data_IF_103335016906
#
_entry.id   IF_103335016906
#
_cell.length_a   1.000
_cell.length_b   1.000
_cell.length_c   1.000
_cell.angle_alpha   90.00
_cell.angle_beta   90.00
_cell.angle_gamma   90.00
#
_symmetry.space_group_name_H-M   'P 1'
#
loop_
_entity.id
_entity.type
_entity.pdbx_description
1 polymer ?
#
# COMPACT_ATOMS: atom_id res chain seq x y z
N UNK A 1 -1.20 -9.32 7.78
CA UNK A 1 -1.83 -9.72 8.19
C UNK A 1 -1.75 -8.38 9.00
N UNK A 2 -1.14 -8.29 10.52
CA UNK A 2 -1.42 -7.22 11.50
C UNK A 2 -1.24 -5.69 10.70
N UNK A 3 -0.21 -5.15 10.02
CA UNK A 3 0.03 -4.27 9.43
C UNK A 3 -1.06 -3.82 8.31
N UNK A 4 -1.63 -4.32 8.03
CA UNK A 4 -2.71 -4.27 7.38
C UNK A 4 -4.21 -3.86 7.76
N UNK A 5 -4.54 -4.28 8.98
CA UNK A 5 -5.41 -3.84 9.70
C UNK A 5 -5.23 -2.71 10.50
N UNK A 6 -3.55 -2.70 11.29
CA UNK A 6 -3.14 -1.52 11.66
C UNK A 6 -2.98 -0.18 10.94
N UNK A 7 -3.13 0.43 9.59
CA UNK A 7 -3.50 1.00 8.63
C UNK A 7 -4.95 1.77 9.33
N UNK A 8 -5.62 1.13 8.82
CA UNK A 8 -7.25 1.98 8.60
C UNK A 8 -7.45 2.30 10.00
N UNK A 9 -7.05 1.53 11.32
CA UNK A 9 -7.24 1.66 12.53
C UNK A 9 -6.26 3.31 12.64
N UNK A 10 -5.10 3.27 12.39
CA UNK A 10 -4.56 4.62 12.55
C UNK A 10 -5.32 5.38 11.86
N UNK A 11 -5.97 5.57 10.49
CA UNK A 11 -7.01 6.82 9.99
C UNK A 11 -7.90 7.00 10.79
N UNK A 12 -8.69 5.88 11.17
CA UNK A 12 -10.15 6.13 11.83
C UNK A 12 -9.49 7.17 13.67
N UNK A 13 -8.23 6.71 14.18
CA UNK A 13 -8.14 7.47 15.41
C UNK A 13 -7.56 8.82 14.78
N UNK A 14 -6.46 8.74 13.71
CA UNK A 14 -6.76 10.38 13.37
C UNK A 14 -7.56 11.12 12.78
N UNK A 15 -8.96 10.83 11.79
CA UNK A 15 -10.10 11.29 12.20
C UNK A 15 -10.53 11.38 13.19
N UNK A 16 -11.08 10.65 13.85
CA UNK A 16 -11.55 11.34 15.49
C UNK A 16 -10.71 12.34 16.09
N UNK A 17 -9.05 12.27 16.24
CA UNK A 17 -8.25 13.56 16.75
C UNK A 17 -9.19 14.42 16.23
N UNK A 18 -9.25 14.64 14.75
CA UNK A 18 -9.24 15.66 13.81
C UNK A 18 -10.40 16.36 14.38
N UNK A 19 -11.52 15.46 14.71
CA UNK A 19 -13.15 15.98 14.36
C UNK A 19 -13.26 16.40 16.16
N UNK A 20 -12.25 16.11 17.01
CA UNK A 20 -11.98 16.59 17.96
C UNK A 20 -11.59 17.99 18.28
N UNK A 21 -10.48 18.25 17.49
CA UNK A 21 -9.83 19.06 17.65
C UNK A 21 -10.24 20.45 17.02
N UNK A 22 -10.91 20.08 15.72
CA UNK A 22 -11.94 21.49 14.97
C UNK A 22 -13.07 21.68 16.23
N UNK A 23 -13.64 20.28 16.91
CA UNK A 23 -14.39 21.36 17.82
C UNK A 23 -13.85 22.13 19.46
N UNK A 24 -12.72 21.15 19.47
CA UNK A 24 -11.95 22.58 20.55
C UNK A 24 -11.57 23.54 20.12
N UNK A 25 -11.34 23.61 18.27
CA UNK A 25 -10.77 24.92 18.37
C UNK A 25 -12.18 26.28 17.77
N UNK A 26 -12.87 25.44 17.52
CA UNK A 26 -14.03 26.60 17.06
C UNK A 26 -15.17 26.80 18.19
N UNK A 27 -15.50 26.06 19.34
CA UNK A 27 -16.17 26.42 20.46
C UNK A 27 -15.53 26.61 21.78
N UNK A 28 -14.15 27.01 21.70
CA UNK A 28 -13.15 28.15 22.38
C UNK A 28 -14.00 29.11 23.84
N UNK A 29 -14.67 29.74 22.93
CA UNK A 29 -15.30 30.78 24.04
C UNK A 29 -16.81 30.07 24.53
N UNK A 30 -17.56 29.39 23.80
CA UNK A 30 -18.58 28.59 24.66
C UNK A 30 -19.05 28.29 25.74
N UNK A 31 -17.60 27.93 26.68
CA UNK A 31 -17.47 27.07 28.21
C UNK A 31 -18.17 25.71 27.97
N UNK A 32 -18.09 25.58 26.82
CA UNK A 32 -18.79 23.62 26.57
C UNK A 32 -18.27 22.86 27.85
N UNK A 33 -19.02 21.57 28.28
CA UNK A 33 -17.95 20.52 29.14
C UNK A 33 -17.39 20.21 28.26
N UNK A 34 -16.12 18.70 28.75
CA UNK A 34 -15.81 18.26 27.89
C UNK A 34 -16.24 17.05 27.30
N UNK A 35 -17.42 16.33 28.04
CA UNK A 35 -18.81 15.30 27.67
C UNK A 35 -19.43 15.98 26.36
N UNK A 36 -19.70 17.08 26.25
CA UNK A 36 -20.75 17.94 25.15
C UNK A 36 -19.42 18.02 23.60
N UNK A 37 -18.01 18.29 24.22
CA UNK A 37 -17.23 18.72 23.01
C UNK A 37 -17.19 17.03 22.63
N UNK A 38 -17.26 15.80 23.75
CA UNK A 38 -17.12 14.61 23.11
C UNK A 38 -18.20 13.87 22.22
N UNK A 39 -19.07 14.67 22.36
CA UNK A 39 -20.50 14.03 21.81
C UNK A 39 -20.53 14.74 20.55
N UNK A 40 -20.53 15.64 20.34
CA UNK A 40 -20.25 16.70 19.13
C UNK A 40 -19.12 15.81 18.24
N UNK A 41 -18.00 15.58 18.41
CA UNK A 41 -16.94 15.17 17.79
C UNK A 41 -17.17 13.80 17.40
N UNK A 42 -17.67 12.57 18.27
CA UNK A 42 -18.36 11.74 17.92
C UNK A 42 -19.79 11.88 16.95
N UNK A 43 -20.30 12.49 17.07
CA UNK A 43 -21.64 12.84 16.06
C UNK A 43 -20.92 13.27 14.84
N UNK A 44 -20.06 13.98 14.50
CA UNK A 44 -18.87 14.09 13.35
C UNK A 44 -18.52 13.15 12.86
N UNK A 45 -17.52 12.63 13.64
CA UNK A 45 -16.88 11.41 13.29
C UNK A 45 -17.71 10.48 13.19
N UNK A 46 -18.97 9.97 13.50
CA UNK A 46 -19.97 9.02 12.77
C UNK A 46 -20.47 9.27 11.40
N UNK A 47 -20.81 10.42 11.08
CA UNK A 47 -20.90 10.76 9.90
C UNK A 47 -20.15 10.57 8.71
N UNK A 48 -18.67 11.18 9.09
CA UNK A 48 -17.45 11.21 8.42
C UNK A 48 -16.62 9.30 8.31
N UNK A 49 -16.88 8.62 9.07
CA UNK A 49 -16.24 7.17 9.15
C UNK A 49 -16.26 6.29 8.19
N UNK A 50 -17.77 6.33 7.31
CA UNK A 50 -18.17 5.44 6.17
C UNK A 50 -17.79 6.24 4.98
N UNK A 51 -17.40 7.26 4.91
CA UNK A 51 -16.65 7.72 3.45
C UNK A 51 -15.31 7.61 3.51
N UNK A 52 -14.61 7.73 4.95
CA UNK A 52 -12.92 7.78 4.85
C UNK A 52 -12.58 6.55 4.79
N UNK A 53 -13.54 5.18 5.32
CA UNK A 53 -13.32 4.04 5.58
C UNK A 53 -13.53 3.70 3.72
N UNK A 54 -14.67 3.76 3.24
CA UNK A 54 -14.85 3.46 1.69
C UNK A 54 -13.98 4.59 0.87
N UNK A 55 -12.95 5.10 1.11
CA UNK A 55 -12.11 5.84 0.77
C UNK A 55 -10.84 4.88 0.62
N UNK A 56 -10.42 4.47 2.17
CA UNK A 56 -9.53 3.26 2.22
C UNK A 56 -9.25 2.43 1.65
N UNK A 57 -10.79 1.87 1.92
CA UNK A 57 -11.39 0.25 0.98
C UNK A 57 -10.47 0.69 -0.71
N UNK A 58 -11.45 1.86 -1.42
CA UNK A 58 -11.08 1.76 -2.68
C UNK A 58 -9.33 1.94 -2.77
N UNK A 59 -8.65 2.59 -2.00
CA UNK A 59 -7.50 2.67 -2.02
C UNK A 59 -6.45 1.45 -1.91
N UNK A 60 -6.57 0.42 -1.29
CA UNK A 60 -6.56 -0.74 -0.86
C UNK A 60 -6.79 -1.54 -2.01
N UNK A 61 -8.06 -1.07 -2.74
CA UNK A 61 -8.19 -2.07 -3.94
C UNK A 61 -7.49 -1.66 -5.02
N UNK A 62 -6.87 0.00 -5.66
CA UNK A 62 -6.06 0.24 -6.35
C UNK A 62 -4.86 -0.65 -6.25
N UNK A 63 -3.90 -0.24 -4.63
CA UNK A 63 -2.55 -0.82 -4.65
C UNK A 63 -2.50 -2.14 -4.77
N UNK A 64 -3.68 -2.83 -4.27
CA UNK A 64 -3.35 -4.61 -4.42
C UNK A 64 -2.82 -4.23 -6.44
N UNK A 65 -3.96 -3.97 -7.10
CA UNK A 65 -3.93 -3.89 -8.62
C UNK A 65 -2.75 -3.28 -9.01
N UNK A 66 -2.66 -2.01 -8.99
CA UNK A 66 -1.31 -1.42 -9.01
C UNK A 66 -0.11 -1.66 -9.19
N UNK A 67 0.29 -2.65 -7.48
CA UNK A 67 1.18 -2.59 -6.96
C UNK A 67 2.51 -2.84 -8.24
N UNK A 68 2.34 -3.89 -8.67
CA UNK A 68 3.44 -4.63 -10.12
C UNK A 68 4.08 -3.16 -10.96
N UNK A 69 2.59 -2.49 -11.03
CA UNK A 69 3.17 -1.44 -12.17
C UNK A 69 3.77 -0.17 -11.55
N UNK A 70 3.38 -0.30 -10.00
CA UNK A 70 3.66 1.00 -9.16
C UNK A 70 5.14 1.05 -9.55
N UNK A 71 5.53 -0.53 -8.95
CA UNK A 71 7.42 -0.90 -8.40
C UNK A 71 8.00 -0.98 -10.28
N UNK A 72 7.34 -1.44 -11.02
CA UNK A 72 8.11 -1.31 -12.28
C UNK A 72 8.34 0.27 -12.69
N UNK A 73 7.46 1.45 -13.02
CA UNK A 73 7.23 2.81 -12.98
C UNK A 73 8.32 3.29 -11.84
N UNK A 74 8.35 2.92 -11.04
CA UNK A 74 9.50 3.39 -9.68
C UNK A 74 10.37 3.23 -9.35
N UNK A 75 10.84 1.89 -10.81
CA UNK A 75 12.88 1.07 -10.86
C UNK A 75 12.60 1.56 -12.15
N UNK A 76 12.27 2.28 -12.88
CA UNK A 76 12.23 2.13 -14.58
C UNK A 76 12.94 0.69 -14.78
N UNK A 77 11.95 -0.40 -14.24
CA UNK A 77 12.20 -1.88 -14.86
C UNK A 77 11.87 -2.17 -16.20
N UNK A 78 12.71 -2.67 -16.61
CA UNK A 78 12.08 -3.28 -18.42
C UNK A 78 12.11 -4.98 -18.52
N UNK A 79 11.08 -5.41 -18.83
CA UNK A 79 10.58 -6.98 -19.04
C UNK A 79 11.79 -7.22 -19.78
N UNK A 80 12.64 -8.19 -19.80
CA UNK A 80 13.92 -9.21 -20.02
C UNK A 80 13.22 -10.19 -20.68
N UNK A 81 13.47 -10.11 -21.87
CA UNK A 81 13.80 -11.47 -22.75
C UNK A 81 14.33 -12.32 -22.85
N UNK A 82 14.30 -14.01 -22.96
CA UNK A 82 15.32 -14.92 -23.08
C UNK A 82 16.16 -14.54 -24.63
N UNK A 83 15.82 -14.13 -25.61
CA UNK A 83 16.70 -13.12 -26.39
C UNK A 83 17.42 -12.12 -26.05
N UNK A 84 17.30 -11.64 -25.00
CA UNK A 84 18.39 -10.50 -24.59
C UNK A 84 19.13 -10.69 -24.25
N UNK A 85 19.20 -11.57 -22.67
CA UNK A 85 19.67 -12.18 -21.80
C UNK A 85 19.93 -13.40 -21.55
N UNK A 86 20.00 -14.69 -22.44
CA UNK A 86 19.97 -16.04 -22.40
C UNK A 86 20.58 -16.45 -21.28
N UNK A 87 21.91 -15.78 -20.60
CA UNK A 87 22.52 -16.08 -19.23
C UNK A 87 22.29 -16.32 -18.26
N UNK A 88 21.37 -14.97 -17.96
CA UNK A 88 20.03 -14.25 -16.83
C UNK A 88 19.01 -15.54 -16.47
N UNK A 89 18.81 -15.60 -17.87
CA UNK A 89 17.26 -16.30 -17.73
C UNK A 89 17.26 -17.34 -17.72
N UNK A 90 18.53 -18.16 -18.18
CA UNK A 90 18.42 -19.56 -17.99
C UNK A 90 19.25 -19.93 -16.73
N UNK A 91 19.32 -18.74 -15.77
CA UNK A 91 19.99 -19.18 -14.38
C UNK A 91 18.70 -18.94 -13.30
N UNK A 92 17.98 -18.55 -13.89
CA UNK A 92 16.66 -17.84 -13.01
C UNK A 92 15.75 -19.40 -13.39
N UNK A 93 15.87 -19.42 -14.55
CA UNK A 93 14.98 -20.60 -14.63
C UNK A 93 15.17 -21.95 -14.40
N UNK A 94 16.98 -22.08 -14.43
CA UNK A 94 16.82 -23.48 -13.65
C UNK A 94 16.87 -23.58 -12.08
N UNK A 95 17.31 -22.46 -11.57
CA UNK A 95 16.62 -22.17 -10.43
C UNK A 95 15.76 -22.26 -10.14
N UNK A 96 14.52 -21.76 -10.66
CA UNK A 96 13.17 -22.10 -10.46
C UNK A 96 12.91 -23.62 -10.73
N UNK A 97 13.38 -24.31 -11.66
CA UNK A 97 13.56 -25.37 -11.95
C UNK A 97 13.86 -26.85 -10.86
N UNK A 98 15.11 -25.91 -10.25
CA UNK A 98 15.47 -27.01 -8.93
C UNK A 98 14.73 -26.87 -7.61
N UNK A 99 13.63 -25.68 -7.47
CA UNK A 99 12.69 -25.61 -6.17
C UNK A 99 11.90 -25.74 -6.76
N UNK A 100 11.42 -26.36 -7.50
CA UNK A 100 10.09 -26.53 -7.97
C UNK A 100 8.85 -25.57 -7.92
N UNK A 101 9.48 -24.41 -8.54
CA UNK A 101 8.89 -23.28 -8.45
C UNK A 101 8.50 -22.43 -10.15
N UNK A 102 7.31 -21.68 -10.23
CA UNK A 102 7.20 -21.43 -11.18
C UNK A 102 8.22 -20.31 -11.50
N UNK A 103 8.20 -20.25 -12.96
CA UNK A 103 9.10 -19.22 -13.14
C UNK A 103 8.48 -17.97 -12.92
N UNK A 104 9.16 -16.73 -12.38
CA UNK A 104 8.87 -15.58 -12.49
C UNK A 104 8.74 -14.59 -13.63
N UNK A 105 8.48 -13.35 -13.81
CA UNK A 105 8.57 -12.72 -14.79
C UNK A 105 10.09 -12.24 -14.68
N UNK A 106 11.04 -11.62 -15.33
CA UNK A 106 12.26 -11.05 -15.16
C UNK A 106 12.21 -9.62 -15.86
N UNK A 107 12.33 -8.92 -14.72
CA UNK A 107 13.05 -7.33 -15.36
C UNK A 107 14.42 -7.02 -14.98
N UNK A 108 14.94 -6.25 -15.99
CA UNK A 108 16.13 -5.60 -16.00
C UNK A 108 15.99 -4.19 -15.22
N UNK A 109 16.70 -3.90 -14.70
CA UNK A 109 17.14 -1.94 -14.45
C UNK A 109 18.40 -1.71 -15.21
N UNK A 110 18.36 -1.08 -15.75
CA UNK A 110 19.27 -0.01 -16.61
C UNK A 110 20.32 0.82 -15.13
N UNK A 111 20.80 0.24 -14.07
CA UNK A 111 21.75 0.77 -13.30
C UNK A 111 22.48 0.17 -13.17
N UNK A 112 23.99 1.12 -12.76
CA UNK A 112 25.18 1.09 -12.41
C UNK A 112 24.97 0.09 -11.14
N UNK A 113 24.11 0.28 -10.18
CA UNK A 113 23.90 -0.06 -8.95
C UNK A 113 23.81 -1.72 -8.46
N UNK A 114 24.21 -2.25 -8.05
CA UNK A 114 24.26 -3.78 -7.98
C UNK A 114 22.94 -4.38 -6.75
N UNK A 115 21.74 -4.04 -7.32
CA UNK A 115 20.89 -4.69 -6.62
C UNK A 115 19.73 -5.56 -6.95
N UNK A 116 19.25 -6.34 -6.51
CA UNK A 116 18.40 -7.10 -7.18
C UNK A 116 16.59 -7.03 -5.75
N UNK A 117 15.46 -7.19 -6.22
CA UNK A 117 14.89 -7.53 -5.69
C UNK A 117 13.89 -8.47 -6.11
N UNK A 118 12.64 -9.11 -5.56
CA UNK A 118 11.57 -9.76 -6.20
C UNK A 118 10.42 -9.28 -5.24
N UNK A 119 9.54 -8.48 -6.72
CA UNK A 119 8.08 -8.56 -6.34
C UNK A 119 6.94 -9.48 -6.69
N UNK A 120 5.65 -9.17 -5.89
CA UNK A 120 4.49 -9.54 -6.02
C UNK A 120 3.75 -10.05 -5.41
N UNK A 121 2.39 -10.28 -5.51
CA UNK A 121 1.12 -10.73 -4.51
C UNK A 121 0.98 -12.20 -4.59
N UNK A 122 1.45 -12.83 -5.54
CA UNK A 122 0.49 -14.02 -5.91
C UNK A 122 1.32 -14.23 -6.97
N UNK A 123 1.63 -15.85 -7.34
CA UNK A 123 2.84 -17.13 -8.57
C UNK A 123 2.28 -15.90 -9.92
N UNK A 124 1.58 -15.30 -10.14
CA UNK A 124 1.13 -14.50 -11.41
C UNK A 124 1.66 -13.88 -11.36
N UNK A 125 1.85 -12.73 -10.61
CA UNK A 125 2.65 -11.29 -10.29
C UNK A 125 4.01 -11.37 -9.74
N UNK A 126 4.37 -12.21 -9.62
CA UNK A 126 5.82 -12.58 -8.95
C UNK A 126 6.88 -12.36 -10.03
N UNK A 127 7.78 -11.29 -10.36
CA UNK A 127 8.81 -10.30 -10.69
C UNK A 127 9.90 -10.53 -10.27
N UNK A 128 11.08 -10.75 -10.82
CA UNK A 128 12.45 -10.18 -10.26
C UNK A 128 13.42 -9.49 -11.02
#
# INVERSE_FOLDING_TARGET
MLLLCLFPCLVMGLLFAFCYLLHLLAMNDDGLTGAELLGYSTGMFIHLAPYVLGGVLIWFIIAYFANTSIINSATGSEPLSRMENKRVYNLVENLCMSQGMKMPKINIINDDSLNAFASGINERTYTV
#
